data_IF_402927519957
#
_entry.id   IF_402927519957
#
_cell.length_a   1.000
_cell.length_b   1.000
_cell.length_c   1.000
_cell.angle_alpha   90.00
_cell.angle_beta   90.00
_cell.angle_gamma   90.00
#
_symmetry.space_group_name_H-M   'P 1'
#
loop_
_entity.id
_entity.type
_entity.pdbx_description
1 polymer ?
#
# COMPACT_ATOMS: atom_id res chain seq x y z
N UNK A 1 10.39 -6.95 -19.47
CA UNK A 1 9.38 -7.04 -19.22
C UNK A 1 8.94 -5.75 -19.99
N UNK A 2 7.44 -6.18 -20.64
CA UNK A 2 6.90 -5.52 -21.30
C UNK A 2 6.92 -4.24 -20.88
N UNK A 3 5.87 -2.66 -21.69
CA UNK A 3 5.64 -1.59 -21.20
C UNK A 3 4.82 -1.52 -20.46
N UNK A 4 3.42 -2.72 -21.21
CA UNK A 4 2.25 -2.70 -20.41
C UNK A 4 2.64 -3.50 -19.48
N UNK A 5 2.86 -4.25 -19.04
CA UNK A 5 3.67 -5.32 -17.75
C UNK A 5 4.02 -3.86 -16.86
N UNK A 6 4.82 -2.84 -16.71
CA UNK A 6 5.88 -1.93 -16.01
C UNK A 6 4.32 -0.99 -15.42
N UNK A 7 3.48 -0.37 -16.97
CA UNK A 7 2.40 0.11 -16.42
C UNK A 7 1.69 -0.24 -15.64
N UNK A 8 0.50 -1.64 -15.85
CA UNK A 8 0.15 -2.50 -14.87
C UNK A 8 0.47 -2.45 -13.69
N UNK A 9 1.56 -3.33 -13.20
CA UNK A 9 2.23 -2.90 -12.52
C UNK A 9 2.16 -1.27 -11.14
N UNK A 10 2.90 -0.39 -12.44
CA UNK A 10 2.83 0.96 -11.60
C UNK A 10 1.17 0.92 -11.69
N UNK A 11 0.38 0.90 -12.01
CA UNK A 11 -1.04 1.12 -11.44
C UNK A 11 -1.62 0.52 -10.41
N UNK A 12 -1.23 -0.65 -10.17
CA UNK A 12 -1.84 -1.70 -9.04
C UNK A 12 -0.82 -0.98 -7.88
N UNK A 13 0.48 -0.83 -8.22
CA UNK A 13 0.90 -0.46 -6.87
C UNK A 13 0.69 1.08 -5.85
N UNK A 14 0.34 1.99 -6.82
CA UNK A 14 -0.76 3.12 -6.30
C UNK A 14 -1.77 3.11 -5.87
N UNK A 15 -2.41 2.21 -6.71
CA UNK A 15 -4.00 2.43 -6.28
C UNK A 15 -3.88 1.41 -5.11
N UNK A 16 -3.05 0.30 -4.76
CA UNK A 16 -2.88 -0.63 -3.58
C UNK A 16 -2.80 0.23 -2.37
N UNK A 17 -1.56 1.49 -2.60
CA UNK A 17 -0.99 2.16 -1.51
C UNK A 17 -2.01 2.73 -1.34
N UNK A 18 -2.67 3.77 -2.00
CA UNK A 18 -3.41 4.57 -1.70
C UNK A 18 -5.37 3.86 -1.06
N UNK A 19 -4.94 2.67 -1.44
CA UNK A 19 -6.26 2.23 -0.36
C UNK A 19 -5.74 1.95 1.04
N UNK A 20 -4.27 1.60 1.28
CA UNK A 20 -3.95 1.65 2.23
C UNK A 20 -3.83 2.42 3.23
N UNK A 21 -3.86 3.68 2.38
CA UNK A 21 -3.45 4.75 3.31
C UNK A 21 -4.96 5.50 3.81
N UNK A 22 -5.79 4.83 2.43
CA UNK A 22 -7.95 5.11 3.66
C UNK A 22 -7.63 4.23 4.54
N UNK A 23 -7.46 3.13 4.52
CA UNK A 23 -7.67 2.46 5.26
C UNK A 23 -6.84 2.32 6.44
N UNK A 24 -6.11 3.02 6.68
CA UNK A 24 -5.39 2.82 8.17
C UNK A 24 -5.76 3.90 8.75
N UNK A 25 -5.96 5.09 7.60
CA UNK A 25 -6.70 6.53 8.60
C UNK A 25 -8.01 6.55 8.58
N UNK A 26 -8.54 5.61 8.07
CA UNK A 26 -10.34 5.54 8.51
C UNK A 26 -10.34 4.75 9.83
N UNK A 27 -9.19 3.52 9.82
CA UNK A 27 -9.70 3.12 11.41
C UNK A 27 -8.32 3.50 12.68
N UNK A 28 -7.86 4.55 12.19
CA UNK A 28 -7.41 5.47 12.95
C UNK A 28 -5.63 4.55 13.23
N UNK A 29 -5.20 3.86 12.71
CA UNK A 29 -3.97 3.08 12.78
C UNK A 29 -2.79 4.01 12.87
N UNK A 30 -3.09 4.58 14.23
CA UNK A 30 -1.82 6.18 14.16
C UNK A 30 -0.48 5.58 13.69
N UNK A 31 0.13 4.38 14.59
CA UNK A 31 1.18 4.19 13.79
C UNK A 31 1.71 3.51 12.53
N UNK A 32 0.62 3.40 11.65
CA UNK A 32 0.66 3.26 10.18
C UNK A 32 0.52 4.30 9.00
N UNK A 33 -0.30 5.54 10.08
CA UNK A 33 -1.00 6.30 9.44
C UNK A 33 0.33 7.74 8.83
N UNK A 34 0.23 7.93 7.82
CA UNK A 34 1.30 8.61 6.96
C UNK A 34 0.68 10.61 7.45
N UNK A 35 -0.66 10.86 6.76
CA UNK A 35 -1.00 12.28 7.59
C UNK A 35 -2.26 12.40 8.31
N UNK A 36 -2.48 13.88 7.79
CA UNK A 36 -3.30 13.44 8.94
C UNK A 36 -5.19 12.80 9.01
N UNK A 37 -6.36 12.28 9.25
CA UNK A 37 -7.20 11.67 8.54
C UNK A 37 -7.56 11.67 7.37
N UNK A 38 -8.12 13.17 7.56
CA UNK A 38 -9.02 13.85 6.18
C UNK A 38 -7.69 13.73 5.23
N UNK A 39 -6.64 14.77 5.11
CA UNK A 39 -5.25 14.41 4.09
C UNK A 39 -4.77 13.22 3.69
N UNK A 40 -5.00 11.79 4.36
CA UNK A 40 -4.74 10.60 3.88
C UNK A 40 -5.67 10.08 3.04
N UNK A 41 -7.11 10.18 3.50
CA UNK A 41 -8.00 9.76 3.09
C UNK A 41 -8.46 10.76 1.35
N UNK A 42 -8.18 11.66 1.31
CA UNK A 42 -8.00 12.75 0.14
C UNK A 42 -7.04 12.25 -0.73
N UNK A 43 -5.70 12.01 -0.15
CA UNK A 43 -4.68 11.48 -0.87
C UNK A 43 -4.78 10.07 -1.54
N UNK A 44 -5.58 9.15 -0.56
CA UNK A 44 -5.61 7.84 -1.54
C UNK A 44 -6.38 7.79 -2.35
N UNK A 45 -7.50 8.41 -1.64
CA UNK A 45 -8.72 8.69 -2.79
C UNK A 45 -8.11 9.42 -4.41
N UNK A 46 -7.19 10.15 -4.28
CA UNK A 46 -6.80 11.17 -5.58
C UNK A 46 -5.71 10.22 -6.35
N UNK A 47 -5.00 9.27 -5.39
CA UNK A 47 -4.10 8.34 -6.12
C UNK A 47 -4.43 7.33 -6.58
N UNK A 48 -5.83 6.48 -6.14
CA UNK A 48 -6.97 5.50 -6.67
C UNK A 48 -7.34 6.08 -8.18
N UNK A 49 -8.20 7.41 -8.15
CA UNK A 49 -8.66 7.48 -9.49
C UNK A 49 -7.87 8.34 -10.24
N UNK A 50 -6.83 8.85 -10.24
CA UNK A 50 -5.94 9.17 -10.90
C UNK A 50 -5.30 8.39 -11.79
N UNK A 51 -4.66 7.88 -11.17
CA UNK A 51 -3.91 6.59 -11.74
C UNK A 51 -4.84 5.76 -12.35
N UNK A 52 -6.08 5.20 -12.00
CA UNK A 52 -7.12 4.69 -12.87
C UNK A 52 -7.23 5.15 -14.56
N UNK A 53 -7.31 6.49 -13.86
CA UNK A 53 -7.64 7.36 -15.23
C UNK A 53 -6.51 7.10 -15.98
N UNK A 54 -5.57 7.53 -15.35
CA UNK A 54 -4.49 7.78 -15.95
C UNK A 54 -4.01 6.31 -17.52
N UNK A 55 -3.89 5.31 -16.54
CA UNK A 55 -3.87 3.81 -16.94
C UNK A 55 -4.68 3.37 -18.42
N UNK A 56 -5.83 3.55 -17.99
CA UNK A 56 -6.63 3.79 -19.60
C UNK A 56 -6.74 4.64 -20.43
N UNK A 57 -6.66 5.88 -19.89
CA UNK A 57 -6.62 7.57 -20.77
C UNK A 57 -5.13 7.20 -21.52
N UNK A 58 -3.89 6.59 -20.97
CA UNK A 58 -2.82 6.77 -22.07
C UNK A 58 -2.80 5.97 -23.02
N UNK A 59 -3.07 4.93 -22.86
CA UNK A 59 -3.00 3.59 -23.88
C UNK A 59 -4.34 3.07 -24.00
N UNK A 60 -4.78 2.40 -25.32
CA UNK A 60 -5.64 1.14 -25.64
C UNK A 60 -4.94 0.04 -24.78
N UNK A 61 -5.61 -0.38 -23.64
CA UNK A 61 -5.83 -1.57 -22.62
C UNK A 61 -6.28 -2.70 -23.09
N UNK A 62 -7.30 -2.52 -23.59
CA UNK A 62 -8.47 -3.58 -23.52
C UNK A 62 -8.11 -4.36 -25.05
N UNK A 63 -6.80 -5.52 -24.36
CA UNK A 63 -6.10 -6.01 -25.53
C UNK A 63 -6.21 -7.59 -25.27
N UNK A 64 -6.40 -8.67 -25.73
CA UNK A 64 -6.35 -10.08 -25.53
C UNK A 64 -5.13 -10.44 -25.72
N UNK A 65 -4.79 -11.00 -24.16
CA UNK A 65 -3.52 -11.58 -24.28
C UNK A 65 -2.92 -12.24 -25.64
N UNK A 66 -4.01 -12.85 -26.78
CA UNK A 66 -3.36 -13.94 -27.82
C UNK A 66 -2.81 -12.52 -28.46
N UNK A 67 -3.27 -11.06 -28.66
CA UNK A 67 -3.44 -9.84 -29.35
C UNK A 67 -2.05 -9.22 -28.87
N UNK A 68 -0.93 -9.64 -27.60
CA UNK A 68 0.21 -8.90 -27.05
C UNK A 68 -0.64 -8.26 -26.04
N UNK A 69 -1.87 -8.49 -25.30
CA UNK A 69 -1.82 -8.10 -23.93
C UNK A 69 -1.19 -9.00 -22.95
N UNK A 70 -1.83 -8.56 -21.49
CA UNK A 70 -1.27 -9.89 -20.68
C UNK A 70 -1.97 -10.90 -20.54
N UNK A 71 -0.87 -12.00 -20.05
CA UNK A 71 -2.35 -13.28 -19.41
C UNK A 71 -2.51 -13.30 -18.42
N UNK A 72 -3.21 -14.04 -18.13
CA UNK A 72 -3.72 -13.63 -16.41
C UNK A 72 -3.06 -14.26 -15.39
N UNK A 73 -2.19 -15.39 -15.74
CA UNK A 73 -0.57 -15.59 -14.93
C UNK A 73 -0.22 -14.58 -14.52
N UNK A 74 0.39 -13.40 -15.88
CA UNK A 74 1.13 -12.39 -15.83
C UNK A 74 0.34 -11.22 -15.22
N UNK A 75 -0.63 -11.42 -15.07
CA UNK A 75 -1.43 -10.04 -14.32
C UNK A 75 -1.23 -10.46 -12.94
N UNK A 76 -1.77 -12.01 -12.60
CA UNK A 76 -2.15 -12.38 -11.15
C UNK A 76 -0.87 -12.21 -10.54
N UNK A 77 0.42 -12.43 -11.14
CA UNK A 77 1.60 -12.15 -10.74
C UNK A 77 2.06 -10.39 -10.13
N UNK A 78 2.28 -9.83 -11.35
CA UNK A 78 2.14 -8.28 -11.17
C UNK A 78 1.42 -7.85 -10.12
N UNK A 79 -0.19 -7.99 -9.81
CA UNK A 79 -1.02 -7.38 -9.37
C UNK A 79 -0.48 -8.22 -7.95
N UNK A 80 -0.02 -9.55 -7.53
CA UNK A 80 0.35 -10.03 -5.99
C UNK A 80 1.80 -8.85 -5.68
N UNK A 81 2.44 -8.78 -6.35
CA UNK A 81 4.30 -8.06 -6.60
C UNK A 81 3.84 -6.80 -5.93
N UNK A 82 2.70 -5.80 -7.15
CA UNK A 82 2.45 -4.17 -6.44
C UNK A 82 1.71 -4.21 -5.23
N UNK A 83 1.12 -5.08 -4.79
CA UNK A 83 0.50 -5.35 -3.45
C UNK A 83 1.56 -5.18 -2.52
N UNK A 84 2.15 -6.86 -2.33
CA UNK A 84 3.43 -6.59 -1.47
C UNK A 84 4.21 -5.25 -1.65
N UNK A 85 4.60 -5.21 -2.48
CA UNK A 85 5.71 -3.68 -2.54
C UNK A 85 4.71 -2.45 -2.15
N UNK A 86 3.64 -2.11 -2.37
CA UNK A 86 2.47 -1.02 -1.95
C UNK A 86 2.82 -1.10 0.12
N UNK A 87 2.41 -2.75 0.61
CA UNK A 87 2.76 -2.65 1.80
C UNK A 87 3.91 -2.60 2.28
N UNK A 88 4.62 -3.05 1.50
CA UNK A 88 5.61 -2.94 2.23
C UNK A 88 6.41 -1.53 2.26
N UNK A 89 6.62 -0.59 1.06
CA UNK A 89 6.06 1.09 1.31
C UNK A 89 5.73 1.46 1.89
N UNK A 90 4.57 1.41 2.69
CA UNK A 90 3.69 1.90 3.70
C UNK A 90 4.33 1.31 4.87
N UNK A 91 4.59 0.42 5.42
CA UNK A 91 5.13 -0.26 6.31
C UNK A 91 6.62 0.75 6.81
N UNK A 92 7.22 0.47 5.73
CA UNK A 92 8.64 1.74 5.59
C UNK A 92 8.35 2.93 6.39
N UNK A 93 7.66 3.36 5.40
CA UNK A 93 7.33 5.23 4.99
C UNK A 93 6.83 5.31 6.56
N UNK A 94 6.24 4.25 7.13
CA UNK A 94 5.05 4.80 8.14
C UNK A 94 6.37 4.74 9.25
N UNK A 95 6.89 3.45 9.46
CA UNK A 95 7.80 3.45 10.79
C UNK A 95 8.72 4.48 10.58
N UNK A 96 9.58 5.26 9.33
CA UNK A 96 10.45 6.09 9.54
C UNK A 96 9.40 7.20 10.17
N UNK A 97 7.88 7.76 9.70
CA UNK A 97 7.56 9.17 10.39
C UNK A 97 7.13 8.89 11.62
N UNK A 98 6.56 7.65 12.17
CA UNK A 98 6.54 7.33 13.34
C UNK A 98 7.06 6.96 14.07
N UNK A 99 8.33 7.20 14.17
CA UNK A 99 9.62 6.43 14.96
C UNK A 99 9.65 7.04 16.61
N UNK A 100 9.29 8.26 16.37
CA UNK A 100 9.08 8.69 18.16
C UNK A 100 7.86 8.39 18.86
N UNK A 101 7.13 7.27 18.71
CA UNK A 101 6.02 6.99 19.25
C UNK A 101 5.93 5.89 20.02
N UNK A 102 5.43 5.64 21.61
CA UNK A 102 5.91 5.01 22.46
C UNK A 102 5.58 3.84 22.54
N UNK A 103 5.84 2.75 22.93
CA UNK A 103 5.18 1.33 22.77
C UNK A 103 4.14 1.26 23.80
N UNK A 104 3.39 1.26 23.76
CA UNK A 104 2.03 1.09 24.98
C UNK A 104 2.02 -0.62 24.86
N UNK A 105 2.72 -1.26 26.02
CA UNK A 105 2.36 -2.50 26.35
C UNK A 105 1.65 -3.32 26.81
N UNK A 106 0.23 -2.74 27.34
CA UNK A 106 -1.28 -2.84 27.64
C UNK A 106 -1.90 -3.46 26.42
N UNK A 107 -1.89 -3.06 25.03
CA UNK A 107 -2.49 -3.63 23.83
C UNK A 107 -2.36 -5.05 23.28
N UNK A 108 -2.72 -5.45 22.48
CA UNK A 108 -2.81 -6.80 21.85
C UNK A 108 -3.38 -6.70 20.57
N UNK A 109 -2.59 -7.54 19.52
CA UNK A 109 -2.83 -7.52 18.44
C UNK A 109 -2.97 -6.47 17.40
N UNK A 110 -3.86 -6.22 16.46
CA UNK A 110 -4.08 -5.12 15.87
C UNK A 110 -4.52 -4.01 16.31
N UNK A 111 -4.93 -3.66 17.35
CA UNK A 111 -5.16 -2.28 18.49
C UNK A 111 -3.61 -2.07 18.89
N UNK A 112 -2.75 -2.94 19.04
CA UNK A 112 -1.20 -2.30 19.25
C UNK A 112 -0.68 -1.01 17.85
N UNK A 113 -1.24 -1.42 16.77
CA UNK A 113 -1.19 -0.71 15.79
C UNK A 113 -1.50 0.78 16.07
N UNK A 114 -2.36 1.11 16.65
CA UNK A 114 -3.55 2.16 16.93
C UNK A 114 -2.31 3.32 17.31
N UNK A 115 -1.26 2.64 18.92
CA UNK A 115 -0.54 3.20 19.16
C UNK A 115 0.60 2.99 19.69
N UNK A 116 1.61 2.46 18.71
CA UNK A 116 2.66 2.04 18.78
C UNK A 116 3.00 1.63 17.21
N UNK A 117 4.43 1.70 17.00
CA UNK A 117 5.04 1.85 15.50
C UNK A 117 4.97 0.59 15.39
N UNK A 118 5.04 0.26 13.91
CA UNK A 118 5.71 -1.04 13.62
C UNK A 118 6.78 -1.70 13.40
N UNK A 119 7.87 -0.92 13.30
CA UNK A 119 9.42 -1.25 13.47
C UNK A 119 9.27 -1.85 15.19
N UNK A 120 9.25 -1.24 16.06
CA UNK A 120 8.89 -1.46 17.23
C UNK A 120 8.12 -2.82 17.79
N UNK A 121 7.04 -3.03 16.97
CA UNK A 121 6.47 -3.96 17.17
C UNK A 121 6.95 -5.28 16.77
N UNK A 122 7.75 -5.76 15.44
CA UNK A 122 8.58 -6.57 15.30
C UNK A 122 9.72 -6.59 15.77
N UNK A 123 10.37 -5.71 16.55
CA UNK A 123 11.66 -5.87 17.40
C UNK A 123 11.18 -6.60 18.85
N UNK A 124 9.89 -5.89 19.03
CA UNK A 124 9.36 -6.49 20.59
C UNK A 124 8.82 -8.00 20.02
N UNK A 125 8.65 -8.46 18.98
CA UNK A 125 8.10 -10.05 18.99
C UNK A 125 9.88 -10.70 18.59
N UNK A 126 11.22 -9.94 17.88
CA UNK A 126 12.09 -11.10 17.94
C UNK A 126 13.25 -10.94 18.98
N UNK A 127 12.89 -9.53 19.83
CA UNK A 127 13.55 -9.88 21.27
C UNK A 127 12.61 -10.14 22.70
N UNK A 128 11.61 -11.32 22.08
CA UNK A 128 10.85 -12.20 23.00
C UNK A 128 12.13 -13.36 23.11
N UNK A 129 13.04 -13.05 23.52
CA UNK A 129 14.07 -14.59 24.55
C UNK A 129 14.44 -13.17 25.43
#
# INVERSE_FOLDING_TARGET
MSEFAVDYFSSVYVSALGTLIIVTSYYRLSGLMLLGRSISIMLGALLILVESYWFFASKYRNISDTAGGLDGNEQAFLFIAAAVAATFSLLVVSSIRNWSMKVESKLTGLSRLRNSNYIYLLLSLLGKK
#
